data_IF_585608895303
#
_entry.id   IF_585608895303
#
_cell.length_a   1.000
_cell.length_b   1.000
_cell.length_c   1.000
_cell.angle_alpha   90.00
_cell.angle_beta   90.00
_cell.angle_gamma   90.00
#
_symmetry.space_group_name_H-M   'P 1'
#
loop_
_entity.id
_entity.type
_entity.pdbx_description
1 polymer ?
#
# COMPACT_ATOMS: atom_id res chain seq x y z
N UNK A 1 -3.62 17.57 10.95
CA UNK A 1 -3.31 17.51 9.21
C UNK A 1 -2.51 15.75 9.89
N UNK A 2 -2.83 15.10 9.25
CA UNK A 2 -2.15 13.72 8.84
C UNK A 2 -0.81 13.79 8.21
N UNK A 3 0.33 13.33 8.65
CA UNK A 3 1.85 13.30 8.16
C UNK A 3 1.45 11.92 7.20
N UNK A 4 2.43 12.32 6.12
CA UNK A 4 2.26 11.53 5.08
C UNK A 4 2.63 10.12 5.49
N UNK A 5 3.50 9.90 7.00
CA UNK A 5 3.34 8.08 7.30
C UNK A 5 2.26 7.53 7.73
N UNK A 6 1.37 8.36 8.28
CA UNK A 6 -0.06 7.87 8.43
C UNK A 6 -0.98 8.12 7.58
N UNK A 7 -0.88 8.52 6.39
CA UNK A 7 -1.63 8.48 4.93
C UNK A 7 -1.24 6.99 4.61
N UNK A 8 -0.01 6.81 4.57
CA UNK A 8 0.57 5.41 3.56
C UNK A 8 0.16 4.15 4.50
N UNK A 9 0.39 4.60 5.70
CA UNK A 9 -0.43 3.26 6.61
C UNK A 9 -1.83 3.31 6.36
N UNK A 10 -2.48 4.01 6.09
CA UNK A 10 -3.73 3.70 5.79
C UNK A 10 -4.35 3.46 4.69
N UNK A 11 -3.69 3.61 3.52
CA UNK A 11 -3.46 3.30 2.59
C UNK A 11 -3.11 1.76 2.79
N UNK A 12 -2.11 1.57 3.39
CA UNK A 12 -1.56 0.29 3.55
C UNK A 12 -2.73 -0.47 3.99
N UNK A 13 -3.54 -0.40 5.03
CA UNK A 13 -4.67 -1.33 6.07
C UNK A 13 -5.43 -1.72 4.57
N UNK A 14 -5.71 -0.67 4.00
CA UNK A 14 -7.10 -0.61 2.78
C UNK A 14 -6.49 -1.31 1.67
N UNK A 15 -5.28 -1.69 1.30
CA UNK A 15 -4.47 -2.56 0.00
C UNK A 15 -4.87 -4.24 0.70
N UNK A 16 -4.26 -4.21 2.48
CA UNK A 16 -4.64 -5.36 2.66
C UNK A 16 -5.68 -6.15 2.80
N UNK A 17 -7.39 -5.40 3.26
CA UNK A 17 -8.23 -5.91 2.84
C UNK A 17 -8.91 -5.91 1.44
N UNK A 18 -8.20 -5.46 0.38
CA UNK A 18 -8.79 -4.99 -0.75
C UNK A 18 -9.53 -6.41 -1.50
N UNK A 19 -10.83 -5.90 -1.97
CA UNK A 19 -11.23 -7.62 -2.45
C UNK A 19 -11.98 -7.03 -3.62
N UNK A 20 -11.35 -5.63 -4.21
CA UNK A 20 -12.30 -5.40 -5.29
C UNK A 20 -12.14 -6.10 -7.18
N UNK A 21 -11.05 -6.95 -6.88
CA UNK A 21 -10.74 -7.99 -8.34
C UNK A 21 -10.51 -9.08 -7.95
N UNK A 22 -10.24 -10.04 -8.89
CA UNK A 22 -9.89 -11.67 -8.73
C UNK A 22 -8.77 -11.91 -8.14
N UNK A 23 -7.77 -11.03 -8.35
CA UNK A 23 -6.15 -11.49 -7.88
C UNK A 23 -6.91 -11.42 -6.45
N UNK A 24 -7.48 -10.74 -5.77
CA UNK A 24 -7.72 -11.01 -3.83
C UNK A 24 -8.10 -12.80 -3.82
N UNK A 25 -8.51 -13.22 -4.41
CA UNK A 25 -8.66 -14.84 -4.31
C UNK A 25 -7.45 -15.91 -4.62
N UNK A 26 -6.70 -15.33 -5.22
CA UNK A 26 -5.05 -16.45 -5.30
C UNK A 26 -4.22 -15.47 -4.49
N UNK A 27 -3.83 -14.45 -4.10
CA UNK A 27 -3.23 -13.94 -3.27
C UNK A 27 -2.63 -14.22 -2.20
N UNK A 28 -1.60 -15.02 -1.69
CA UNK A 28 -1.24 -15.26 -0.10
C UNK A 28 -1.34 -13.93 0.70
N UNK A 29 -0.32 -13.17 0.20
CA UNK A 29 -0.34 -11.89 0.81
C UNK A 29 -0.18 -10.58 0.07
N UNK A 30 -0.31 -9.61 0.28
CA UNK A 30 -0.15 -8.32 -0.22
C UNK A 30 1.06 -7.59 -0.03
N UNK A 31 1.73 -7.42 -0.94
CA UNK A 31 2.78 -7.15 -1.08
C UNK A 31 2.41 -5.25 -1.21
N UNK A 32 2.90 -4.99 -0.13
CA UNK A 32 2.45 -3.25 -0.05
C UNK A 32 3.83 -2.10 -0.23
N UNK A 33 4.03 -1.61 -1.05
CA UNK A 33 5.71 -0.73 -1.05
C UNK A 33 5.89 -0.09 0.45
N UNK A 34 7.43 0.02 0.11
CA UNK A 34 8.01 0.17 1.26
C UNK A 34 8.60 1.26 1.03
N UNK A 35 9.54 2.26 1.81
CA UNK A 35 10.19 3.06 1.29
C UNK A 35 9.83 4.67 2.20
N UNK A 36 10.60 5.69 2.14
CA UNK A 36 10.22 6.92 2.46
C UNK A 36 8.81 7.47 2.11
N UNK A 37 8.00 8.52 3.00
CA UNK A 37 6.76 8.45 2.18
C UNK A 37 7.23 10.04 1.99
N UNK A 38 8.42 10.52 1.81
CA UNK A 38 9.09 12.07 1.57
C UNK A 38 9.92 11.44 0.50
N UNK A 39 10.10 10.63 0.13
CA UNK A 39 11.06 10.24 -1.02
C UNK A 39 10.73 11.23 -2.56
N UNK A 40 12.32 11.36 -2.69
CA UNK A 40 11.87 12.11 -3.58
C UNK A 40 11.51 11.19 -5.41
N UNK A 41 12.33 10.11 -5.23
CA UNK A 41 11.91 9.45 -6.29
C UNK A 41 11.33 8.04 -5.35
N UNK A 42 10.29 7.45 -7.29
CA UNK A 42 9.80 6.31 -6.48
C UNK A 42 9.81 5.21 -7.68
N UNK A 43 9.96 3.89 -7.70
CA UNK A 43 10.32 2.94 -8.33
C UNK A 43 9.06 2.43 -8.62
N UNK A 44 8.44 1.68 -9.59
CA UNK A 44 6.87 1.02 -9.73
C UNK A 44 7.24 -0.29 -10.54
N UNK A 45 6.97 -1.05 -10.15
CA UNK A 45 7.37 -2.41 -11.27
C UNK A 45 5.93 -3.63 -10.97
#
# INVERSE_FOLDING_TARGET
>A
MPSAAEEMEALRRRALSCTDCELSRTRTHVVFGEGDPEADIVLVG
#
